data_IF_760027966120
#
_entry.id   IF_760027966120
#
_cell.length_a   1.000
_cell.length_b   1.000
_cell.length_c   1.000
_cell.angle_alpha   90.00
_cell.angle_beta   90.00
_cell.angle_gamma   90.00
#
_symmetry.space_group_name_H-M   'P 1'
#
loop_
_entity.id
_entity.type
_entity.pdbx_description
1 polymer ?
#
# COMPACT_ATOMS: atom_id res chain seq x y z
N UNK A 1 -4.37 -21.44 71.77
CA UNK A 1 -3.75 -21.30 70.60
C UNK A 1 -4.42 -21.57 69.38
N UNK A 2 -4.62 -20.72 68.49
CA UNK A 2 -5.72 -20.92 67.39
C UNK A 2 -4.27 -21.12 66.01
N UNK A 3 -4.48 -22.08 65.92
CA UNK A 3 -3.45 -22.35 63.96
C UNK A 3 -4.23 -21.81 63.10
N UNK A 4 -4.13 -20.40 62.22
CA UNK A 4 -4.57 -20.49 61.03
C UNK A 4 -3.81 -21.33 60.23
N UNK A 5 -4.62 -21.75 59.16
CA UNK A 5 -4.55 -22.55 58.12
C UNK A 5 -4.12 -21.24 57.13
N UNK A 6 -2.71 -21.10 56.40
CA UNK A 6 -2.42 -20.75 55.64
C UNK A 6 -2.39 -21.08 54.05
N UNK A 7 -3.57 -20.58 53.54
CA UNK A 7 -4.15 -21.06 51.52
C UNK A 7 -2.87 -21.02 50.94
N UNK A 8 -2.35 -21.60 50.30
CA UNK A 8 -0.97 -21.39 49.00
C UNK A 8 -2.02 -21.79 47.79
N UNK A 9 -2.09 -20.39 47.45
CA UNK A 9 -2.89 -20.74 46.14
C UNK A 9 -1.76 -20.79 45.11
N UNK A 10 -1.39 -21.79 44.37
CA UNK A 10 -0.66 -22.17 43.50
C UNK A 10 -1.11 -21.46 41.87
N UNK A 11 -0.38 -19.88 41.54
CA UNK A 11 -0.66 -19.71 39.94
C UNK A 11 -0.02 -20.91 39.33
N UNK A 12 -0.97 -21.39 38.26
CA UNK A 12 -0.59 -21.80 37.49
C UNK A 12 -0.29 -21.29 36.15
N UNK A 13 1.13 -21.19 35.97
CA UNK A 13 1.59 -19.90 34.41
C UNK A 13 1.20 -21.01 33.54
N UNK A 14 0.29 -20.29 32.52
CA UNK A 14 0.04 -21.13 31.41
C UNK A 14 0.70 -20.44 30.92
N UNK A 15 1.28 -21.81 29.98
CA UNK A 15 2.57 -21.68 28.78
C UNK A 15 1.97 -20.96 27.43
N UNK A 16 2.31 -19.85 27.27
CA UNK A 16 1.46 -19.81 25.62
C UNK A 16 1.64 -20.32 24.91
N UNK A 17 1.24 -21.42 24.23
CA UNK A 17 1.43 -22.24 23.20
C UNK A 17 1.73 -21.11 21.62
N UNK A 18 3.29 -21.09 21.68
CA UNK A 18 3.55 -20.26 20.36
C UNK A 18 3.48 -21.46 18.81
N UNK A 19 2.50 -21.07 18.00
CA UNK A 19 2.90 -21.73 16.83
C UNK A 19 3.60 -21.28 15.56
N UNK A 20 4.80 -22.01 15.48
CA UNK A 20 5.82 -21.79 14.16
C UNK A 20 5.03 -21.88 12.85
N UNK A 21 4.54 -21.01 12.09
CA UNK A 21 4.05 -21.03 10.89
C UNK A 21 5.47 -21.08 9.92
N UNK A 22 4.86 -22.04 8.71
CA UNK A 22 5.78 -22.44 7.53
C UNK A 22 5.27 -21.71 6.20
N UNK A 23 6.25 -21.24 5.20
CA UNK A 23 5.56 -20.53 4.40
C UNK A 23 6.49 -21.42 3.60
N UNK A 24 5.01 -21.19 2.28
CA UNK A 24 5.98 -21.95 0.58
C UNK A 24 6.38 -20.51 -0.02
N UNK A 25 7.35 -20.53 -0.60
CA UNK A 25 7.74 -19.75 -1.34
C UNK A 25 7.17 -19.61 -3.08
N UNK A 26 6.83 -19.22 -3.46
CA UNK A 26 6.41 -18.81 -4.91
C UNK A 26 6.89 -17.70 -5.65
N UNK A 27 7.75 -18.12 -6.45
CA UNK A 27 8.46 -17.22 -7.47
C UNK A 27 7.39 -17.01 -8.29
N UNK A 28 7.35 -15.42 -8.76
CA UNK A 28 6.10 -15.03 -9.47
C UNK A 28 7.03 -14.17 -11.09
N UNK A 29 7.64 -13.95 -10.94
CA UNK A 29 8.71 -13.76 -11.80
C UNK A 29 10.47 -13.89 -11.64
N UNK A 30 10.95 -13.53 -12.80
CA UNK A 30 12.77 -13.71 -12.73
C UNK A 30 13.06 -12.08 -13.37
N UNK A 31 12.62 -11.63 -13.28
CA UNK A 31 12.70 -10.55 -13.79
C UNK A 31 12.28 -8.99 -12.83
N UNK A 32 12.76 -8.36 -12.64
CA UNK A 32 13.04 -6.93 -11.67
C UNK A 32 12.32 -5.59 -12.42
N UNK A 33 11.09 -5.59 -11.87
CA UNK A 33 9.86 -4.64 -12.33
C UNK A 33 9.47 -3.58 -11.09
N UNK A 34 9.57 -3.88 -9.75
CA UNK A 34 9.15 -2.91 -8.95
C UNK A 34 9.89 -3.27 -7.98
N UNK A 35 9.81 -2.69 -6.74
CA UNK A 35 10.55 -2.48 -5.48
C UNK A 35 9.31 -2.84 -4.43
N UNK A 36 8.40 -2.87 -4.47
CA UNK A 36 6.99 -2.91 -3.94
C UNK A 36 6.30 -4.50 -4.74
N UNK A 37 5.13 -4.65 -3.70
CA UNK A 37 4.36 -5.78 -3.80
C UNK A 37 3.08 -5.56 -3.03
N UNK A 38 2.28 -6.04 -3.64
CA UNK A 38 0.43 -5.62 -2.76
C UNK A 38 -0.54 -6.77 -3.42
N UNK A 39 -1.91 -7.09 -2.84
CA UNK A 39 -2.39 -8.18 -3.04
C UNK A 39 -3.80 -7.54 -2.99
N UNK A 40 -4.83 -8.06 -3.80
CA UNK A 40 -6.70 -7.88 -3.54
C UNK A 40 -7.26 -8.52 -5.14
N UNK A 41 -8.36 -9.14 -4.80
CA UNK A 41 -9.15 -9.49 -5.49
C UNK A 41 -9.24 -8.32 -6.93
N UNK A 42 -8.40 -8.74 -7.87
CA UNK A 42 -8.50 -7.42 -9.08
C UNK A 42 -9.87 -8.17 -10.12
N UNK A 43 -10.05 -9.71 -10.27
CA UNK A 43 -10.89 -9.89 -11.33
C UNK A 43 -12.53 -10.41 -10.75
N UNK A 44 -12.47 -9.44 -9.31
CA UNK A 44 -13.69 -10.01 -8.43
C UNK A 44 -14.21 -11.87 -8.54
N UNK A 45 -13.39 -12.65 -8.79
CA UNK A 45 -13.63 -14.20 -8.55
C UNK A 45 -13.71 -14.84 -6.99
N UNK A 46 -13.04 -13.56 -6.15
CA UNK A 46 -13.02 -14.15 -4.86
C UNK A 46 -11.86 -14.48 -4.14
N UNK A 47 -10.96 -14.67 -5.18
CA UNK A 47 -9.17 -15.07 -4.79
C UNK A 47 -8.12 -13.78 -4.36
N UNK A 48 -7.27 -13.63 -3.72
CA UNK A 48 -6.87 -12.84 -3.86
C UNK A 48 -5.38 -12.78 -4.74
N UNK A 49 -5.18 -12.21 -5.47
CA UNK A 49 -4.28 -11.83 -6.44
C UNK A 49 -3.11 -11.16 -5.76
N UNK A 50 -1.81 -11.27 -7.05
CA UNK A 50 -0.98 -10.36 -6.25
C UNK A 50 -0.52 -9.18 -7.56
N UNK A 51 -0.24 -8.11 -7.02
CA UNK A 51 0.26 -6.98 -7.57
C UNK A 51 1.66 -6.99 -7.68
N UNK A 52 2.63 -7.08 -8.79
CA UNK A 52 4.14 -6.68 -8.93
C UNK A 52 4.36 -5.92 -10.14
N UNK A 53 4.56 -4.65 -10.11
CA UNK A 53 4.85 -3.79 -10.97
C UNK A 53 4.38 -3.87 -11.95
N UNK A 54 4.01 -3.69 -13.56
CA UNK A 54 3.51 -3.71 -14.50
C UNK A 54 2.44 -4.94 -14.28
N UNK A 55 2.18 -5.71 -13.60
CA UNK A 55 1.37 -7.22 -13.71
C UNK A 55 0.53 -7.32 -12.50
N UNK A 56 0.09 -8.05 -12.52
CA UNK A 56 -0.90 -8.71 -11.43
C UNK A 56 -0.90 -10.17 -11.88
N UNK A 57 -0.79 -11.25 -10.59
CA UNK A 57 -1.14 -12.43 -10.97
C UNK A 57 -2.57 -13.38 -10.25
N UNK A 58 -2.89 -14.01 -11.14
CA UNK A 58 -4.35 -14.23 -10.72
C UNK A 58 -3.95 -15.12 -9.67
N UNK A 59 -5.13 -15.54 -8.71
CA UNK A 59 -5.17 -16.28 -7.34
C UNK A 59 -5.74 -17.72 -7.73
N UNK A 60 -5.63 -18.68 -7.10
CA UNK A 60 -4.76 -19.13 -5.81
C UNK A 60 -2.93 -19.74 -6.39
N UNK A 61 -3.33 -19.67 -7.85
CA UNK A 61 -1.93 -20.47 -8.19
C UNK A 61 -0.55 -19.78 -8.37
N UNK A 62 -1.06 -18.26 -9.34
CA UNK A 62 -0.25 -16.99 -9.52
C UNK A 62 0.53 -17.34 -10.61
N UNK A 63 -0.17 -18.69 -11.29
CA UNK A 63 0.37 -18.97 -12.64
C UNK A 63 -0.32 -17.98 -14.31
N UNK A 64 -1.32 -17.66 -13.63
CA UNK A 64 -1.87 -16.43 -14.67
C UNK A 64 -1.13 -15.21 -14.14
N UNK A 65 -0.63 -14.55 -15.24
CA UNK A 65 0.19 -13.30 -15.20
C UNK A 65 -0.44 -12.13 -16.61
N UNK A 66 -1.09 -11.31 -15.88
CA UNK A 66 -2.02 -10.33 -16.94
C UNK A 66 -1.04 -8.66 -16.95
N UNK A 67 -1.53 -7.75 -17.33
CA UNK A 67 -0.94 -6.62 -18.04
C UNK A 67 -1.86 -5.46 -17.20
N UNK A 68 -1.21 -4.82 -16.59
CA UNK A 68 -1.51 -3.25 -15.67
C UNK A 68 -1.26 -2.11 -16.67
N UNK A 69 -0.02 -2.21 -16.74
CA UNK A 69 0.83 -0.90 -18.06
C UNK A 69 1.55 -1.57 -18.81
N UNK A 70 2.44 -1.01 -19.71
CA UNK A 70 3.82 -1.08 -20.31
C UNK A 70 4.60 -0.76 -19.67
N UNK A 71 5.37 -2.00 -19.25
CA UNK A 71 7.48 -1.71 -18.37
C UNK A 71 7.94 -2.12 -19.45
N UNK A 72 9.34 -2.12 -19.07
CA UNK A 72 10.63 -2.90 -19.46
C UNK A 72 10.95 -3.31 -18.04
N UNK A 73 11.62 -4.66 -17.92
CA UNK A 73 12.78 -5.04 -16.68
C UNK A 73 13.31 -4.35 -16.62
N UNK A 74 13.55 -3.48 -14.97
CA UNK A 74 14.59 -2.52 -14.38
C UNK A 74 16.09 -3.39 -14.62
N UNK A 75 16.84 -2.72 -14.32
CA UNK A 75 18.55 -3.14 -13.96
C UNK A 75 18.52 -3.04 -12.30
N UNK A 76 18.65 -4.43 -11.80
CA UNK A 76 18.80 -5.14 -10.88
C UNK A 76 19.93 -4.39 -9.78
N UNK A 77 20.90 -3.46 -10.46
CA UNK A 77 22.05 -2.73 -9.69
C UNK A 77 21.31 -1.47 -10.04
N UNK A 78 20.29 -0.86 -9.71
CA UNK A 78 19.25 0.39 -9.54
C UNK A 78 18.33 0.52 -8.91
N UNK A 79 17.55 1.55 -9.09
CA UNK A 79 15.95 1.33 -8.54
C UNK A 79 15.29 0.67 -9.73
N UNK A 80 13.46 0.20 -9.83
CA UNK A 80 12.62 0.18 -10.28
C UNK A 80 11.94 1.46 -10.66
N UNK A 81 11.44 1.94 -11.62
CA UNK A 81 10.46 2.93 -11.61
C UNK A 81 9.35 3.05 -11.24
N UNK A 82 8.54 2.06 -10.21
CA UNK A 82 7.52 1.66 -9.60
C UNK A 82 7.96 1.40 -7.66
N UNK A 83 7.96 2.16 -7.26
CA UNK A 83 8.17 2.04 -5.67
C UNK A 83 7.00 1.11 -4.85
N UNK A 84 6.09 1.64 -5.46
CA UNK A 84 4.75 1.31 -4.68
C UNK A 84 3.33 1.24 -5.64
N UNK A 85 2.91 -0.04 -4.80
CA UNK A 85 1.43 0.10 -5.28
C UNK A 85 0.20 -0.28 -4.64
N UNK A 86 -0.78 0.97 -4.59
CA UNK A 86 -1.60 0.12 -3.82
C UNK A 86 -3.18 0.08 -4.50
N UNK A 87 -3.93 -0.79 -4.53
CA UNK A 87 -5.33 -1.42 -4.96
C UNK A 87 -6.11 -0.68 -3.98
N UNK A 88 -7.58 -0.21 -4.81
CA UNK A 88 -8.38 0.56 -4.11
C UNK A 88 -9.39 0.88 -5.69
N UNK A 89 -10.91 1.04 -5.17
CA UNK A 89 -11.97 1.80 -5.86
C UNK A 89 -11.70 2.55 -6.14
N UNK A 90 -11.11 3.68 -6.98
CA UNK A 90 -10.35 5.16 -7.26
C UNK A 90 -11.90 5.90 -7.74
N UNK A 91 -12.62 5.60 -8.43
CA UNK A 91 -13.64 5.70 -9.38
C UNK A 91 -15.34 5.43 -9.32
N UNK A 92 -15.31 4.37 -7.74
CA UNK A 92 -16.51 4.11 -7.00
C UNK A 92 -17.45 2.87 -7.77
N UNK A 93 -16.55 2.38 -8.95
CA UNK A 93 -17.29 1.69 -10.43
C UNK A 93 -17.53 -0.20 -9.49
N UNK A 94 -17.27 -0.38 -8.67
CA UNK A 94 -16.87 -1.52 -8.11
C UNK A 94 -15.76 -3.17 -8.19
N UNK A 95 -15.05 -2.38 -8.92
CA UNK A 95 -13.61 -2.52 -9.03
C UNK A 95 -11.83 -2.27 -8.90
N UNK A 96 -11.19 -3.00 -8.60
CA UNK A 96 -9.87 -2.44 -8.02
C UNK A 96 -9.45 -1.88 -9.00
N UNK A 97 -9.03 -1.14 -8.69
CA UNK A 97 -7.70 0.15 -9.53
C UNK A 97 -6.81 -0.23 -8.65
N UNK A 98 -5.64 0.08 -9.19
CA UNK A 98 -4.35 0.52 -8.88
C UNK A 98 -3.45 1.70 -8.44
N UNK A 99 -2.98 2.34 -7.48
CA UNK A 99 -2.29 3.45 -7.39
C UNK A 99 -1.10 2.83 -7.47
N UNK A 100 -0.30 3.79 -8.25
CA UNK A 100 1.38 3.31 -8.43
C UNK A 100 2.34 4.62 -8.36
N UNK A 101 2.72 4.69 -7.07
CA UNK A 101 3.87 5.44 -7.19
C UNK A 101 5.16 5.41 -7.36
N UNK A 102 5.87 6.01 -7.83
CA UNK A 102 7.43 5.81 -8.62
C UNK A 102 8.93 6.04 -7.96
N UNK A 103 9.68 6.29 -8.38
CA UNK A 103 11.27 6.55 -7.94
C UNK A 103 11.15 8.23 -7.34
N UNK A 104 11.17 8.63 -5.75
CA UNK A 104 11.06 9.23 -5.26
C UNK A 104 11.18 11.64 -6.15
N UNK A 105 10.06 11.90 -6.17
CA UNK A 105 10.05 12.96 -6.59
C UNK A 105 9.42 12.66 -8.21
N UNK A 106 8.54 11.75 -8.63
CA UNK A 106 8.31 11.59 -9.81
C UNK A 106 6.27 11.59 -9.34
N UNK A 107 5.65 11.56 -10.31
CA UNK A 107 4.34 11.83 -9.90
C UNK A 107 3.52 10.49 -9.90
N UNK A 108 2.20 10.49 -9.12
CA UNK A 108 1.28 9.07 -9.08
C UNK A 108 0.00 9.20 -9.84
N UNK A 109 0.23 7.67 -10.55
CA UNK A 109 -0.78 7.71 -11.54
C UNK A 109 -2.02 6.32 -10.89
N UNK A 110 -3.43 6.81 -10.89
CA UNK A 110 -4.15 5.46 -11.07
C UNK A 110 -4.17 4.44 -12.57
N UNK A 111 -4.20 3.34 -12.29
CA UNK A 111 -4.22 2.82 -13.34
C UNK A 111 -5.43 2.03 -13.18
N UNK A 112 -6.82 2.74 -14.34
CA UNK A 112 -8.18 2.26 -14.14
C UNK A 112 -8.65 0.71 -14.58
N UNK A 113 -8.73 0.04 -13.59
CA UNK A 113 -9.40 -1.47 -13.75
C UNK A 113 -10.49 -1.67 -15.03
N UNK A 114 -10.02 -1.92 -16.55
CA UNK A 114 -11.13 -1.89 -17.51
C UNK A 114 -12.28 -3.20 -17.32
N UNK A 115 -12.04 -3.90 -16.23
CA UNK A 115 -13.04 -5.02 -16.19
C UNK A 115 -12.28 -5.76 -17.23
N UNK A 116 -13.14 -7.15 -16.72
CA UNK A 116 -12.73 -8.72 -17.11
C UNK A 116 -11.95 -8.52 -18.32
N UNK A 117 -13.26 -7.89 -19.15
CA UNK A 117 -12.84 -7.85 -20.90
C UNK A 117 -11.63 -7.37 -21.29
N UNK A 118 -11.01 -6.06 -20.53
CA UNK A 118 -10.18 -5.31 -20.85
C UNK A 118 -8.51 -6.10 -20.47
N UNK A 119 -8.84 -6.86 -19.58
CA UNK A 119 -7.38 -7.42 -19.15
C UNK A 119 -6.22 -7.64 -19.43
N UNK A 120 -6.59 -8.00 -21.13
CA UNK A 120 -5.71 -8.61 -22.00
C UNK A 120 -4.98 -7.62 -22.86
N UNK A 121 -5.13 -5.83 -21.92
CA UNK A 121 -4.41 -4.99 -22.97
C UNK A 121 -4.30 -4.07 -21.73
N UNK A 122 -2.93 -2.64 -21.92
CA UNK A 122 -2.54 -2.41 -20.90
C UNK A 122 -4.31 -1.37 -20.70
N UNK A 123 -4.20 -0.98 -19.02
CA UNK A 123 -5.22 0.10 -18.77
C UNK A 123 -4.94 1.57 -18.96
N UNK A 124 -6.18 2.12 -18.78
CA UNK A 124 -6.15 3.26 -18.32
C UNK A 124 -5.39 4.06 -17.46
N UNK A 125 -4.49 5.18 -18.04
CA UNK A 125 -3.89 5.83 -17.16
C UNK A 125 -4.13 7.25 -16.41
N UNK A 126 -4.47 7.61 -15.57
CA UNK A 126 -4.23 8.64 -14.92
C UNK A 126 -3.47 9.14 -14.14
N UNK A 127 -2.61 10.78 -14.46
CA UNK A 127 -2.09 10.99 -12.94
C UNK A 127 -3.12 11.97 -12.23
N UNK A 128 -3.01 11.43 -11.25
CA UNK A 128 -3.29 12.24 -9.57
C UNK A 128 -3.03 12.78 -9.02
N UNK A 129 -1.73 12.90 -9.05
CA UNK A 129 -0.58 13.52 -7.88
C UNK A 129 0.60 13.80 -8.88
N UNK A 130 1.43 15.25 -8.83
CA UNK A 130 2.14 15.65 -9.45
C UNK A 130 3.92 14.83 -8.85
N UNK A 131 3.83 14.64 -7.19
CA UNK A 131 5.12 14.92 -6.52
C UNK A 131 5.48 14.01 -5.82
N UNK A 132 5.74 12.64 -5.07
CA UNK A 132 5.59 12.44 -4.49
C UNK A 132 7.40 12.06 -4.19
N UNK A 133 7.70 12.97 -2.56
CA UNK A 133 9.16 12.86 -2.34
C UNK A 133 9.80 11.59 -1.66
N UNK A 134 9.12 11.30 -0.89
CA UNK A 134 10.11 10.11 0.09
C UNK A 134 9.75 8.67 -0.40
N UNK A 135 10.39 7.97 0.10
CA UNK A 135 10.93 6.28 0.36
C UNK A 135 9.70 5.75 0.80
N UNK A 136 8.82 6.11 1.71
CA UNK A 136 7.53 5.27 2.54
C UNK A 136 6.51 6.35 3.07
N UNK A 137 5.82 6.31 1.70
CA UNK A 137 4.69 6.96 1.44
C UNK A 137 3.55 5.68 2.23
N UNK A 138 2.57 6.31 2.90
CA UNK A 138 1.35 5.16 3.28
C UNK A 138 0.07 5.64 2.67
N UNK A 139 -0.24 4.89 2.55
CA UNK A 139 -1.64 4.85 1.36
C UNK A 139 -2.79 4.70 3.15
N UNK A 140 -3.30 4.83 3.48
CA UNK A 140 -4.65 4.49 4.74
C UNK A 140 -5.38 5.80 4.69
N UNK A 141 -6.43 5.55 5.41
CA UNK A 141 -7.65 6.40 6.07
C UNK A 141 -7.08 7.54 7.20
N UNK A 142 -6.27 8.12 7.22
CA UNK A 142 -5.73 8.99 8.13
C UNK A 142 -6.96 10.08 8.72
N UNK A 143 -7.65 10.33 7.84
CA UNK A 143 -8.62 11.72 8.57
C UNK A 143 -9.47 11.14 9.02
N UNK A 144 -9.76 9.77 8.97
CA UNK A 144 -11.00 8.72 9.48
C UNK A 144 -12.40 9.00 8.99
N UNK A 145 -12.59 9.35 7.37
CA UNK A 145 -13.66 9.69 6.79
C UNK A 145 -14.10 8.20 5.93
N UNK A 146 -13.06 7.24 6.28
CA UNK A 146 -13.02 6.09 5.53
C UNK A 146 -13.02 5.96 3.91
N UNK A 147 -12.24 7.19 3.64
CA UNK A 147 -11.33 7.07 2.34
C UNK A 147 -9.98 7.26 2.57
N UNK A 148 -9.23 6.04 1.93
CA UNK A 148 -7.66 6.51 2.12
C UNK A 148 -7.50 7.71 1.32
N UNK A 149 -6.22 8.09 2.32
CA UNK A 149 -4.90 9.10 1.48
C UNK A 149 -3.76 8.74 1.63
N UNK A 150 -3.18 9.65 0.52
CA UNK A 150 -1.97 9.03 0.40
C UNK A 150 -0.96 9.98 1.26
N UNK A 151 -0.28 9.70 2.19
CA UNK A 151 0.57 10.10 3.18
C UNK A 151 2.26 10.35 2.54
N UNK A 152 2.34 11.56 2.67
CA UNK A 152 3.50 11.63 1.73
C UNK A 152 4.29 13.42 2.00
N UNK A 153 5.49 13.53 1.74
CA UNK A 153 6.31 14.15 1.87
C UNK A 153 6.53 14.90 -0.06
N UNK A 154 6.16 16.44 0.12
CA UNK A 154 6.47 17.18 -1.11
C UNK A 154 6.88 18.72 -0.63
N UNK A 155 7.93 18.95 -1.99
CA UNK A 155 8.16 20.20 -1.64
C UNK A 155 8.87 20.77 0.03
N UNK A 156 9.47 19.62 0.51
CA UNK A 156 9.78 19.98 2.11
C UNK A 156 8.45 19.93 2.99
N UNK A 157 7.91 19.90 2.48
CA UNK A 157 6.28 19.13 3.75
C UNK A 157 6.05 18.03 3.80
N UNK A 158 5.81 17.28 4.90
CA UNK A 158 5.37 16.43 5.50
C UNK A 158 3.74 16.34 5.16
N UNK A 159 2.36 15.94 4.58
CA UNK A 159 1.28 15.87 4.18
C UNK A 159 0.54 14.64 3.89
N UNK A 160 -0.80 14.56 3.51
CA UNK A 160 -1.28 14.15 2.81
C UNK A 160 -2.16 14.27 1.68
N UNK A 161 -2.34 13.27 0.70
CA UNK A 161 -2.89 13.90 -0.81
C UNK A 161 -4.43 13.24 -0.24
N UNK A 162 -5.18 14.53 -0.43
CA UNK A 162 -6.60 13.72 -0.09
C UNK A 162 -7.40 12.93 -1.77
N UNK A 163 -7.98 12.07 -2.22
CA UNK A 163 -8.23 11.45 -3.14
C UNK A 163 -9.63 12.59 -4.00
N UNK A 164 -9.21 13.31 -4.73
CA UNK A 164 -10.68 14.17 -5.37
C UNK A 164 -11.86 13.62 -5.47
N UNK A 165 -13.12 13.68 -4.30
CA UNK A 165 -14.06 13.28 -3.94
C UNK A 165 -15.29 13.47 -5.01
N UNK A 166 -15.39 13.88 -5.93
CA UNK A 166 -15.97 14.22 -7.30
C UNK A 166 -15.93 12.56 -7.75
N UNK A 167 -14.26 13.01 -8.41
CA UNK A 167 -14.00 11.81 -9.17
C UNK A 167 -12.50 11.59 -9.20
N UNK A 168 -11.93 10.48 -8.16
CA UNK A 168 -10.91 9.63 -8.02
C UNK A 168 -9.82 9.65 -8.88
N UNK A 169 -10.13 9.47 -10.28
CA UNK A 169 -9.42 9.54 -11.50
C UNK A 169 -8.60 11.10 -12.19
N UNK A 170 -9.02 12.06 -11.32
CA UNK A 170 -8.61 13.54 -11.92
C UNK A 170 -8.04 13.86 -10.58
N UNK A 171 -6.86 14.98 -11.18
CA UNK A 171 -6.24 15.72 -9.74
C UNK A 171 -6.38 15.56 -8.31
N UNK A 172 -5.70 14.95 -7.28
CA UNK A 172 -5.55 15.27 -6.18
C UNK A 172 -5.10 16.02 -5.23
N UNK A 173 -5.66 16.49 -4.19
CA UNK A 173 -5.21 18.04 -3.63
C UNK A 173 -4.19 17.47 -2.46
N UNK A 174 -3.01 18.40 -2.23
CA UNK A 174 -2.19 18.10 -1.25
C UNK A 174 -2.38 18.66 0.38
N UNK A 175 -2.51 18.79 1.19
CA UNK A 175 -2.73 19.06 2.75
C UNK A 175 -1.40 18.63 3.59
N UNK A 176 -0.67 20.10 3.49
CA UNK A 176 0.92 19.73 4.28
C UNK A 176 0.23 20.25 5.91
N UNK A 177 0.73 19.43 6.28
CA UNK A 177 0.97 18.89 8.21
C UNK A 177 1.98 19.69 8.83
N UNK A 178 2.81 19.61 8.06
CA UNK A 178 4.47 20.23 8.88
C UNK A 178 4.54 21.76 8.60
N UNK A 179 5.58 22.08 8.80
CA UNK A 179 6.24 23.18 8.42
C UNK A 179 7.53 22.53 7.14
N UNK A 180 7.93 23.27 6.76
CA UNK A 180 9.45 22.99 5.56
C UNK A 180 10.41 22.53 6.40
N UNK A 181 10.12 21.08 6.90
CA UNK A 181 11.60 20.41 7.35
C UNK A 181 11.59 19.34 6.55
N UNK A 182 10.65 18.45 5.85
CA UNK A 182 10.92 17.23 5.18
C UNK A 182 12.10 17.49 4.27
N UNK A 183 13.10 16.18 3.77
CA UNK A 183 13.75 16.07 2.85
C UNK A 183 12.89 16.52 1.45
N UNK A 184 13.69 17.39 0.65
CA UNK A 184 12.90 17.59 -1.18
C UNK A 184 12.91 16.30 -1.26
N UNK A 185 13.53 15.50 -1.17
CA UNK A 185 13.86 13.76 -1.99
C UNK A 185 14.18 12.73 -1.30
N UNK A 186 14.10 11.55 -1.63
CA UNK A 186 14.28 10.62 -0.84
C UNK A 186 14.51 10.10 1.01
N UNK A 187 13.28 10.93 1.08
CA UNK A 187 12.99 10.74 3.08
C UNK A 187 12.60 9.73 3.02
N UNK A 188 13.64 8.78 4.27
CA UNK A 188 12.83 7.51 4.49
C UNK A 188 11.98 7.82 6.03
N UNK A 189 11.34 6.51 6.74
CA UNK A 189 10.84 6.69 8.11
C UNK A 189 9.82 7.51 8.19
N UNK A 190 8.89 7.72 7.22
CA UNK A 190 7.62 8.11 7.65
C UNK A 190 6.87 7.47 8.28
N UNK A 191 5.74 7.25 8.93
CA UNK A 191 5.34 6.17 9.53
C UNK A 191 3.50 6.59 9.82
N UNK A 192 2.75 6.15 10.44
CA UNK A 192 1.23 6.64 10.33
C UNK A 192 0.84 5.80 11.52
N UNK A 193 0.51 6.41 12.54
CA UNK A 193 0.07 5.65 13.71
C UNK A 193 -0.48 6.06 14.87
N UNK A 194 -1.02 5.64 16.05
CA UNK A 194 -1.56 6.55 17.21
C UNK A 194 -0.74 6.35 18.31
N UNK A 195 0.24 7.41 17.91
CA UNK A 195 1.19 7.26 19.14
C UNK A 195 1.35 7.91 20.62
N UNK A 196 -0.60 9.07 20.61
CA UNK A 196 -0.61 9.51 21.39
C UNK A 196 -1.62 8.57 22.88
N UNK A 197 -2.11 7.68 22.06
CA UNK A 197 -3.32 6.68 22.43
C UNK A 197 -4.69 7.30 22.63
N UNK A 198 -4.85 8.82 21.86
CA UNK A 198 -5.99 9.17 21.35
C UNK A 198 -7.03 9.12 20.78
N UNK A 199 -7.11 7.84 19.61
CA UNK A 199 -7.63 6.91 18.79
C UNK A 199 -8.02 8.04 18.00
N UNK A 200 -6.59 8.74 17.37
CA UNK A 200 -6.25 9.63 15.82
C UNK A 200 -5.10 9.26 15.61
N UNK A 201 -4.37 8.79 13.93
CA UNK A 201 -3.52 8.57 13.61
C UNK A 201 -2.67 9.90 13.36
N UNK A 202 -1.37 10.08 14.01
CA UNK A 202 -0.35 11.17 13.98
C UNK A 202 0.51 10.47 12.72
N UNK A 203 1.08 11.27 12.49
CA UNK A 203 1.79 10.95 11.25
C UNK A 203 3.91 11.43 11.62
#
# INVERSE_FOLDING_TARGET
MKILPMLFVAAVAQAESWQIHSFERIQLTDRYYSEGINAADIDGDGQVDVIHGPFWFAGPEFKSKKLIYQAAPQNREGYANNFFSWPYDFNKDGLVDVLTAGFPGTPAFVHQNPGKEGHDAPWPKHQVFDWVSNESPHFTNLVGDAVPELVCSRDGYFGYVEINPVNGLEPWNFHPISERIAPERFGHGLGVGDVNGDGRLDV
#
